data_IF_689380839618
#
_entry.id   IF_689380839618
#
_cell.length_a   1.000
_cell.length_b   1.000
_cell.length_c   1.000
_cell.angle_alpha   90.00
_cell.angle_beta   90.00
_cell.angle_gamma   90.00
#
_symmetry.space_group_name_H-M   'P 1'
#
loop_
_entity.id
_entity.type
_entity.pdbx_description
1 polymer ?
#
# COMPACT_ATOMS: atom_id res chain seq x y z
N UNK A 1 -25.47 -27.15 -12.32
CA UNK A 1 -25.02 -25.91 -13.00
C UNK A 1 -25.09 -24.56 -13.49
N UNK A 2 -24.38 -23.91 -12.58
CA UNK A 2 -24.79 -22.35 -12.58
C UNK A 2 -24.43 -21.79 -13.83
N UNK A 3 -25.36 -21.25 -14.13
CA UNK A 3 -25.72 -20.15 -15.51
C UNK A 3 -24.49 -18.94 -15.51
N UNK A 4 -23.54 -19.31 -16.12
CA UNK A 4 -22.49 -18.05 -16.16
C UNK A 4 -23.63 -16.80 -16.58
N UNK A 5 -23.50 -15.76 -15.32
CA UNK A 5 -23.70 -14.34 -16.58
C UNK A 5 -23.90 -13.99 -17.31
N UNK A 6 -24.58 -14.15 -18.32
CA UNK A 6 -24.33 -12.97 -19.68
C UNK A 6 -24.20 -11.63 -19.12
N UNK A 7 -22.91 -11.20 -19.37
CA UNK A 7 -22.77 -9.96 -18.78
C UNK A 7 -23.13 -9.51 -20.22
N UNK A 8 -24.04 -8.39 -20.42
CA UNK A 8 -24.18 -8.22 -21.55
C UNK A 8 -23.07 -6.78 -22.28
N UNK A 9 -22.03 -7.27 -23.09
CA UNK A 9 -21.26 -6.52 -23.27
C UNK A 9 -21.55 -5.14 -23.76
N UNK A 10 -21.19 -3.79 -23.27
CA UNK A 10 -21.23 -2.46 -23.19
C UNK A 10 -20.52 -2.80 -24.38
N UNK A 11 -21.18 -2.15 -25.95
CA UNK A 11 -21.12 -1.53 -27.00
C UNK A 11 -20.31 -0.51 -26.94
N UNK A 12 -19.20 -0.25 -26.34
CA UNK A 12 -18.14 1.19 -26.40
C UNK A 12 -17.95 1.18 -28.17
N UNK A 13 -18.03 2.82 -28.81
CA UNK A 13 -17.52 2.94 -30.09
C UNK A 13 -16.67 2.37 -30.28
N UNK A 14 -16.01 2.19 -31.33
CA UNK A 14 -14.60 1.48 -32.04
C UNK A 14 -13.62 2.29 -31.25
N UNK A 15 -13.72 4.11 -31.39
CA UNK A 15 -12.72 4.50 -30.98
C UNK A 15 -12.22 4.45 -29.33
N UNK A 16 -13.43 3.96 -28.85
CA UNK A 16 -12.85 3.33 -27.45
C UNK A 16 -12.50 1.95 -26.99
N UNK A 17 -12.66 1.18 -28.12
CA UNK A 17 -11.75 0.37 -28.13
C UNK A 17 -10.33 -0.14 -27.67
N UNK A 18 -9.93 -0.60 -26.06
CA UNK A 18 -8.47 -0.55 -26.17
C UNK A 18 -7.77 -1.68 -27.26
N UNK A 19 -7.21 -1.19 -28.20
CA UNK A 19 -6.28 -1.71 -29.05
C UNK A 19 -5.18 -2.44 -28.74
N UNK A 20 -4.58 -2.53 -28.06
CA UNK A 20 -3.15 -2.53 -26.52
C UNK A 20 -3.73 -4.28 -26.59
N UNK A 21 -2.67 -5.18 -26.60
CA UNK A 21 -2.24 -6.75 -26.45
C UNK A 21 -3.14 -6.47 -24.82
N UNK A 22 -3.77 -7.76 -24.40
CA UNK A 22 -4.33 -8.49 -23.33
C UNK A 22 -3.50 -7.97 -22.21
N UNK A 23 -2.13 -8.20 -22.33
CA UNK A 23 -1.05 -8.21 -21.19
C UNK A 23 -1.24 -6.65 -20.72
N UNK A 24 -0.82 -5.92 -22.04
CA UNK A 24 -0.62 -4.52 -21.80
C UNK A 24 -2.22 -3.49 -21.26
N UNK A 25 -3.05 -3.95 -21.80
CA UNK A 25 -4.45 -3.58 -21.10
C UNK A 25 -4.23 -3.92 -19.44
N UNK A 26 -3.86 -5.20 -19.02
CA UNK A 26 -3.41 -5.71 -17.65
C UNK A 26 -3.04 -4.85 -16.86
N UNK A 27 -1.93 -4.43 -16.95
CA UNK A 27 -0.69 -3.80 -16.63
C UNK A 27 -1.23 -2.12 -16.70
N UNK A 28 -1.86 -2.00 -17.32
CA UNK A 28 -2.11 -0.46 -17.57
C UNK A 28 -3.39 -0.18 -16.64
N UNK A 29 -4.39 -0.85 -16.53
CA UNK A 29 -4.93 -0.73 -15.65
C UNK A 29 -4.69 -1.35 -14.42
N UNK A 30 -3.75 -2.11 -13.86
CA UNK A 30 -2.93 -2.37 -12.83
C UNK A 30 -2.49 -1.27 -12.07
N UNK A 31 -1.65 -0.43 -13.09
CA UNK A 31 -1.20 1.09 -12.72
C UNK A 31 -1.96 1.69 -12.16
N UNK A 32 -3.22 2.48 -13.15
CA UNK A 32 -4.62 2.83 -12.38
C UNK A 32 -4.98 2.64 -11.31
N UNK A 33 -5.22 1.49 -10.75
CA UNK A 33 -5.51 0.74 -9.60
C UNK A 33 -4.56 1.28 -8.82
N UNK A 34 -2.81 1.48 -9.11
CA UNK A 34 -1.92 1.92 -8.27
C UNK A 34 -2.22 3.20 -8.15
N UNK A 35 -2.50 3.79 -8.66
CA UNK A 35 -2.52 5.22 -8.85
C UNK A 35 -3.40 6.10 -7.86
N UNK A 36 -4.66 5.35 -8.14
CA UNK A 36 -5.94 5.21 -7.27
C UNK A 36 -5.82 4.98 -5.85
N UNK A 37 -5.21 4.37 -5.56
CA UNK A 37 -4.55 3.66 -4.08
C UNK A 37 -4.19 4.38 -3.36
N UNK A 38 -2.81 5.38 -4.17
CA UNK A 38 -1.97 6.28 -3.80
C UNK A 38 -3.09 7.70 -3.46
N UNK A 39 -3.77 8.04 -4.43
CA UNK A 39 -4.63 9.06 -3.81
C UNK A 39 -5.55 8.97 -3.04
N UNK A 40 -5.79 7.44 -2.95
CA UNK A 40 -6.78 6.99 -1.41
C UNK A 40 -5.95 7.00 -0.39
N UNK A 41 -4.37 6.70 -0.39
CA UNK A 41 -4.04 6.76 0.78
C UNK A 41 -3.32 8.22 1.62
N UNK A 42 -3.07 8.90 0.26
CA UNK A 42 -3.01 10.63 1.11
C UNK A 42 -4.74 11.15 1.76
N UNK A 43 -5.96 11.04 1.21
CA UNK A 43 -6.73 11.09 1.74
C UNK A 43 -7.21 10.26 2.71
N UNK A 44 -6.72 9.08 2.77
CA UNK A 44 -6.68 8.55 4.52
C UNK A 44 -5.84 9.30 5.94
N UNK A 45 -4.68 9.41 5.07
CA UNK A 45 -3.88 10.15 6.05
C UNK A 45 -4.46 11.42 6.68
N UNK A 46 -4.91 12.04 5.57
CA UNK A 46 -5.81 13.66 5.88
C UNK A 46 -6.60 13.05 7.06
N UNK A 47 -7.45 12.57 6.76
CA UNK A 47 -8.96 11.92 7.35
C UNK A 47 -7.86 11.57 8.90
N UNK A 48 -7.07 10.74 9.08
CA UNK A 48 -6.65 9.97 10.12
C UNK A 48 -5.91 10.67 11.05
N UNK A 49 -5.27 11.87 10.74
CA UNK A 49 -5.08 13.37 11.27
C UNK A 49 -5.90 14.28 12.02
N UNK A 50 -7.30 14.06 11.49
CA UNK A 50 -8.31 14.49 12.13
C UNK A 50 -8.76 13.85 13.52
N UNK A 51 -10.25 14.28 13.83
CA UNK A 51 -10.76 13.10 15.07
C UNK A 51 -11.76 12.99 14.53
N UNK A 52 -12.42 13.41 13.23
CA UNK A 52 -13.91 13.20 12.86
C UNK A 52 -14.21 11.64 12.72
N UNK A 53 -13.59 10.79 12.45
CA UNK A 53 -13.72 9.57 13.11
C UNK A 53 -14.85 8.96 14.51
N UNK A 54 -14.84 10.06 15.70
CA UNK A 54 -15.01 9.28 16.62
C UNK A 54 -16.36 10.72 16.77
N UNK A 55 -17.32 11.41 15.72
CA UNK A 55 -18.05 11.56 15.67
C UNK A 55 -19.34 10.61 15.21
N UNK A 56 -18.57 10.47 14.36
CA UNK A 56 -19.55 8.39 14.17
C UNK A 56 -19.25 7.02 14.77
N UNK A 57 -19.19 7.45 15.83
CA UNK A 57 -18.67 6.57 16.91
C UNK A 57 -17.37 5.60 16.27
N UNK A 58 -16.72 5.66 15.77
CA UNK A 58 -15.66 4.85 15.65
C UNK A 58 -14.61 5.25 16.19
N UNK A 59 -13.76 3.96 16.89
CA UNK A 59 -12.74 4.04 17.94
C UNK A 59 -11.55 3.89 17.51
N UNK A 60 -11.01 4.14 16.12
CA UNK A 60 -9.99 4.43 15.53
C UNK A 60 -10.44 5.11 13.95
N UNK A 61 -9.34 5.99 13.15
CA UNK A 61 -9.62 6.28 11.71
C UNK A 61 -9.18 5.10 10.99
N UNK A 62 -8.60 3.99 11.13
CA UNK A 62 -8.47 2.79 11.10
C UNK A 62 -10.01 2.16 10.82
N UNK A 63 -10.23 1.92 11.81
CA UNK A 63 -11.87 1.11 12.08
C UNK A 63 -12.62 1.86 11.35
N UNK A 64 -13.00 3.19 11.08
CA UNK A 64 -14.06 3.83 10.33
C UNK A 64 -13.98 3.86 8.79
N UNK A 65 -12.49 3.99 8.44
CA UNK A 65 -11.98 3.95 7.03
C UNK A 65 -12.01 1.91 6.74
N UNK A 66 -11.73 1.07 7.48
CA UNK A 66 -12.24 -0.59 6.84
C UNK A 66 -13.52 -0.75 7.16
N UNK A 67 -14.55 -0.24 7.74
CA UNK A 67 -15.63 0.00 7.81
C UNK A 67 -16.54 0.31 6.70
N UNK A 68 -16.38 1.55 6.15
CA UNK A 68 -17.16 2.56 4.98
C UNK A 68 -16.31 2.61 4.21
N UNK A 69 -15.06 2.04 3.76
CA UNK A 69 -14.59 1.44 2.75
C UNK A 69 -14.25 0.29 2.21
N UNK A 70 -15.23 -0.57 3.32
CA UNK A 70 -15.37 -2.16 2.87
C UNK A 70 -13.77 -2.96 2.43
N UNK A 71 -13.28 -2.75 3.36
CA UNK A 71 -11.64 -2.59 3.85
C UNK A 71 -11.48 -3.98 4.63
N UNK A 72 -10.30 -4.58 4.33
CA UNK A 72 -9.64 -5.38 5.83
C UNK A 72 -9.62 -4.12 6.90
N UNK A 73 -8.92 -5.06 8.08
CA UNK A 73 -8.12 -3.70 8.86
C UNK A 73 -6.80 -3.64 8.15
N UNK A 74 -6.10 -4.60 7.57
CA UNK A 74 -5.05 -4.08 7.85
C UNK A 74 -4.56 -3.55 6.23
N UNK A 75 -5.87 -3.50 5.20
CA UNK A 75 -5.46 -2.68 4.23
C UNK A 75 -5.56 -1.40 4.25
N UNK A 76 -6.95 -1.20 5.34
CA UNK A 76 -6.77 0.25 5.98
C UNK A 76 -5.95 0.90 6.43
N UNK A 77 -5.04 0.49 7.49
CA UNK A 77 -4.19 0.37 8.28
C UNK A 77 -2.51 0.67 6.68
N UNK A 78 -2.61 0.22 5.75
CA UNK A 78 -1.72 0.17 4.93
C UNK A 78 -2.19 1.47 3.93
N UNK A 79 -2.92 1.51 3.87
CA UNK A 79 -3.81 3.01 3.30
C UNK A 79 -3.13 4.49 4.39
N UNK A 80 -3.51 4.31 5.20
CA UNK A 80 -3.16 5.26 6.55
C UNK A 80 -1.30 5.29 6.34
N UNK A 81 -0.80 4.19 6.71
CA UNK A 81 0.41 4.21 6.79
C UNK A 81 1.62 4.55 5.40
N UNK A 82 0.75 4.82 4.07
CA UNK A 82 1.46 5.01 3.09
C UNK A 82 1.33 6.49 2.99
N UNK A 83 0.05 6.97 3.10
CA UNK A 83 -0.41 8.14 3.30
C UNK A 83 0.27 8.77 3.89
N UNK A 84 0.76 8.32 5.30
CA UNK A 84 1.63 9.25 6.13
C UNK A 84 3.51 9.57 6.50
N UNK A 85 3.55 8.60 4.79
CA UNK A 85 4.94 8.56 5.17
C UNK A 85 5.44 9.07 3.26
N UNK A 86 3.96 9.45 2.36
CA UNK A 86 3.83 10.51 0.93
C UNK A 86 5.23 11.08 0.94
N UNK A 87 5.16 12.09 1.73
CA UNK A 87 6.02 13.18 1.36
C UNK A 87 7.27 13.23 2.04
N UNK A 88 7.78 11.59 3.06
CA UNK A 88 9.09 11.05 3.14
C UNK A 88 9.58 10.24 2.06
N UNK A 89 8.92 9.85 1.03
CA UNK A 89 9.00 9.06 0.03
C UNK A 89 9.14 9.11 -1.30
N UNK A 90 9.28 10.63 -1.92
CA UNK A 90 9.08 10.93 -2.50
C UNK A 90 9.94 10.45 -4.26
N UNK A 91 10.76 9.90 -3.82
CA UNK A 91 11.33 9.18 -5.38
C UNK A 91 10.59 7.60 -5.37
N UNK A 92 9.89 7.55 -4.43
CA UNK A 92 9.01 6.11 -4.53
C UNK A 92 7.77 6.65 -5.06
N UNK A 93 7.38 7.30 -4.72
CA UNK A 93 6.16 8.09 -4.89
C UNK A 93 6.07 8.50 -6.55
N UNK A 94 7.47 9.12 -7.42
CA UNK A 94 7.46 9.03 -8.65
C UNK A 94 7.84 7.66 -9.00
N UNK A 95 8.39 6.78 -8.90
CA UNK A 95 8.74 5.56 -9.21
C UNK A 95 7.18 4.77 -9.46
N UNK A 96 6.52 5.03 -8.58
CA UNK A 96 4.75 4.33 -8.49
C UNK A 96 4.26 5.10 -9.57
N UNK A 97 4.30 6.05 -9.72
CA UNK A 97 3.70 7.59 -10.92
C UNK A 97 3.74 7.14 -12.53
N UNK A 98 5.16 6.71 -12.24
CA UNK A 98 5.92 6.24 -13.86
C UNK A 98 5.46 4.68 -14.06
N UNK A 99 4.91 3.99 -13.06
CA UNK A 99 4.43 2.41 -13.24
C UNK A 99 5.52 1.43 -12.69
N UNK A 100 7.09 2.03 -12.34
CA UNK A 100 7.89 1.17 -11.79
C UNK A 100 7.89 0.42 -10.63
N UNK A 101 6.84 1.11 -10.08
CA UNK A 101 6.47 0.04 -9.11
C UNK A 101 4.89 0.10 -8.53
N UNK A 102 4.31 -0.80 -7.93
CA UNK A 102 3.24 -1.20 -7.38
C UNK A 102 2.94 -0.40 -6.31
N UNK A 103 1.35 -0.16 -5.50
CA UNK A 103 1.03 0.06 -4.40
C UNK A 103 1.61 -0.37 -3.27
N UNK A 104 1.88 -1.70 -3.72
CA UNK A 104 2.24 -2.83 -2.40
C UNK A 104 3.68 -2.74 -2.33
N UNK A 105 4.53 -1.95 -2.58
CA UNK A 105 5.72 -1.58 -2.87
C UNK A 105 6.14 -0.90 -1.94
N UNK A 106 5.24 0.13 -2.26
CA UNK A 106 4.89 1.62 -1.23
C UNK A 106 4.28 1.07 -0.10
N UNK A 107 3.25 0.29 0.47
CA UNK A 107 2.69 -0.41 1.34
C UNK A 107 4.13 -0.81 2.33
N UNK A 108 5.15 -1.44 2.17
CA UNK A 108 6.01 -2.38 2.48
C UNK A 108 7.30 -1.38 2.86
N UNK A 109 7.28 -0.61 1.93
CA UNK A 109 8.47 1.05 2.39
C UNK A 109 7.86 1.92 3.25
N UNK A 110 6.38 2.14 3.36
CA UNK A 110 6.02 3.04 4.49
C UNK A 110 6.23 2.14 6.59
N UNK A 111 5.86 0.59 5.55
CA UNK A 111 5.82 -0.24 7.19
C UNK A 111 7.35 0.01 7.79
N UNK A 112 8.39 -0.12 6.50
CA UNK A 112 9.62 -0.41 6.96
C UNK A 112 10.51 0.64 7.37
N UNK A 113 9.88 1.89 7.27
CA UNK A 113 9.99 3.17 7.56
C UNK A 113 9.73 3.55 9.17
N UNK A 114 8.28 3.27 9.50
CA UNK A 114 7.77 3.09 10.32
C UNK A 114 8.30 2.14 12.06
N UNK A 115 8.61 0.97 11.46
CA UNK A 115 9.60 -0.09 12.33
C UNK A 115 11.00 0.33 11.93
N UNK A 116 11.55 1.10 11.53
CA UNK A 116 12.86 1.30 12.09
C UNK A 116 13.12 3.05 12.39
N UNK A 117 11.83 3.20 12.23
CA UNK A 117 12.02 4.95 13.06
C UNK A 117 11.41 5.24 14.57
N UNK A 118 10.29 3.73 14.85
CA UNK A 118 10.40 3.28 16.65
C UNK A 118 11.50 2.04 16.87
N UNK A 119 12.50 2.29 16.38
CA UNK A 119 13.73 1.27 16.78
C UNK A 119 14.82 2.19 17.53
N UNK A 120 14.66 2.37 18.80
CA UNK A 120 15.96 2.87 19.38
C UNK A 120 17.32 2.33 19.17
N UNK A 121 17.80 1.31 18.16
CA UNK A 121 18.51 1.10 18.08
C UNK A 121 19.24 0.92 16.29
N UNK A 122 18.13 1.05 16.06
CA UNK A 122 18.43 0.50 14.15
C UNK A 122 18.34 1.92 13.22
N UNK A 123 19.23 1.65 12.14
CA UNK A 123 19.69 3.37 11.52
C UNK A 123 18.31 3.89 10.97
N UNK A 124 18.65 5.29 10.80
CA UNK A 124 17.51 5.30 9.86
C UNK A 124 16.78 5.30 8.88
N UNK A 125 15.58 5.80 7.95
CA UNK A 125 15.35 4.55 6.56
C UNK A 125 16.28 5.49 5.92
N UNK A 126 16.49 4.56 4.67
CA UNK A 126 17.00 5.41 3.60
C UNK A 126 16.53 4.77 2.40
N UNK A 127 15.51 5.81 2.16
CA UNK A 127 14.47 5.71 0.78
C UNK A 127 15.43 5.16 -0.50
N UNK A 128 16.00 5.63 -0.76
CA UNK A 128 17.40 5.25 -2.00
C UNK A 128 17.41 3.63 -1.83
N UNK A 129 17.99 3.40 -0.99
CA UNK A 129 18.36 2.01 -1.29
C UNK A 129 17.39 1.13 -0.86
N UNK A 130 16.09 1.21 -0.58
CA UNK A 130 14.78 0.74 -0.15
C UNK A 130 14.49 0.69 -1.93
N UNK A 131 14.50 1.69 -2.52
CA UNK A 131 14.00 1.81 -3.47
C UNK A 131 14.83 1.07 -4.76
N UNK A 132 15.87 0.96 -4.98
CA UNK A 132 16.93 0.25 -5.71
C UNK A 132 16.57 -1.07 -5.49
N UNK A 133 16.64 -1.75 -4.80
CA UNK A 133 15.72 -2.54 -3.85
C UNK A 133 14.28 -3.42 -4.30
N UNK A 134 13.59 -2.37 -4.65
CA UNK A 134 12.11 -2.24 -4.51
C UNK A 134 12.25 -2.54 -6.48
N UNK A 135 12.74 -2.05 -6.92
CA UNK A 135 13.07 -1.84 -8.48
C UNK A 135 13.22 -2.88 -9.02
N UNK A 136 14.49 -3.96 -8.44
CA UNK A 136 14.66 -5.51 -8.78
C UNK A 136 13.63 -6.55 -8.71
N UNK A 137 12.77 -6.28 -7.57
CA UNK A 137 12.48 -7.29 -6.49
C UNK A 137 10.55 -7.12 -7.13
N UNK A 138 10.14 -8.71 -6.87
CA UNK A 138 8.74 -8.61 -6.90
C UNK A 138 7.84 -8.21 -5.83
N UNK A 139 7.11 -7.65 -4.97
CA UNK A 139 6.43 -7.09 -3.97
C UNK A 139 6.75 -7.93 -2.71
N UNK A 140 6.36 -9.14 -3.02
CA UNK A 140 6.56 -10.30 -2.00
C UNK A 140 8.21 -10.62 -1.35
N UNK A 141 8.98 -10.67 -2.75
CA UNK A 141 10.42 -10.79 -2.38
C UNK A 141 10.73 -9.80 -1.47
N UNK A 142 10.61 -8.49 -2.19
CA UNK A 142 11.26 -7.12 -1.51
C UNK A 142 10.67 -7.04 0.05
N UNK A 143 9.34 -7.56 0.22
CA UNK A 143 8.82 -7.41 1.65
C UNK A 143 9.20 -8.22 2.10
N UNK A 144 10.11 -9.71 2.24
CA UNK A 144 10.89 -10.68 2.57
C UNK A 144 12.21 -10.08 3.20
N UNK A 145 12.98 -9.57 1.98
CA UNK A 145 14.30 -8.52 2.17
C UNK A 145 14.35 -7.31 3.14
N UNK A 146 13.06 -6.64 2.93
CA UNK A 146 12.42 -5.46 4.11
C UNK A 146 12.28 -6.25 5.76
N UNK A 147 11.80 -7.45 6.02
CA UNK A 147 11.58 -8.11 7.08
C UNK A 147 13.08 -8.66 7.69
N UNK A 148 14.10 -9.05 6.89
CA UNK A 148 15.42 -9.17 7.32
C UNK A 148 16.00 -8.05 7.28
N UNK A 149 15.68 -7.13 6.71
CA UNK A 149 16.69 -5.80 7.54
C UNK A 149 16.05 -5.44 8.90
N UNK A 150 14.87 -5.40 8.57
CA UNK A 150 14.25 -4.88 10.21
C UNK A 150 14.55 -5.80 11.23
N UNK A 151 14.52 -7.42 11.12
CA UNK A 151 15.51 -7.99 12.00
C UNK A 151 17.00 -7.90 12.54
N UNK A 152 17.62 -7.62 11.60
CA UNK A 152 19.04 -7.00 11.82
C UNK A 152 19.27 -6.00 12.82
N UNK A 153 17.98 -5.01 12.39
CA UNK A 153 18.29 -3.58 13.01
C UNK A 153 17.80 -3.79 14.42
N UNK A 154 16.88 -4.41 14.22
CA UNK A 154 16.55 -4.70 16.34
C UNK A 154 16.15 -5.95 16.18
N UNK A 155 16.66 -7.13 16.51
CA UNK A 155 16.23 -8.12 17.15
C UNK A 155 15.29 -7.75 18.16
N UNK A 156 14.79 -7.11 18.88
CA UNK A 156 14.09 -7.13 20.45
C UNK A 156 12.58 -6.51 20.24
N UNK A 157 12.65 -5.44 19.04
CA UNK A 157 11.58 -4.87 19.18
C UNK A 157 10.72 -5.42 17.81
N UNK A 158 11.69 -6.57 16.86
CA UNK A 158 10.56 -7.53 15.86
C UNK A 158 9.56 -8.35 17.06
N UNK A 159 10.09 -9.00 17.92
CA UNK A 159 9.25 -10.13 18.51
C UNK A 159 8.17 -9.29 19.43
N UNK A 160 7.91 -8.04 19.78
CA UNK A 160 6.67 -7.91 20.02
C UNK A 160 5.93 -6.80 18.89
N UNK A 161 6.38 -6.91 17.80
CA UNK A 161 4.86 -7.01 16.85
C UNK A 161 4.72 -8.15 15.96
N UNK A 162 5.49 -9.18 15.80
CA UNK A 162 4.22 -10.46 15.64
C UNK A 162 3.67 -11.06 16.17
N UNK A 163 3.66 -10.18 17.94
CA UNK A 163 2.56 -10.79 18.75
C UNK A 163 1.71 -10.48 18.64
N UNK A 164 1.30 -8.69 18.08
CA UNK A 164 0.20 -7.90 17.54
C UNK A 164 -0.80 -8.30 16.40
N UNK A 165 0.09 -8.69 15.26
CA UNK A 165 -0.27 -9.53 14.51
C UNK A 165 -1.27 -11.17 14.21
N UNK A 166 -0.87 -11.50 15.35
CA UNK A 166 -1.41 -12.87 15.66
C UNK A 166 -2.84 -12.83 16.72
N UNK A 167 -3.51 -11.66 16.87
CA UNK A 167 -4.40 -11.39 17.69
C UNK A 167 -5.72 -10.44 17.47
N UNK A 168 -5.59 -9.89 15.94
CA UNK A 168 -6.08 -9.10 15.52
C UNK A 168 -7.13 -9.90 14.58
#
# INVERSE_FOLDING_TARGET
>A
MLATQDACPIDLPEAFVDTRDRGERLIAKAHVIDLMRLSLAEEAAEFAATNDYLDDGAATSIDWIRINCHLTGPAAADLVAVGEHVAELPQSVDALADGHIGFGHLVVMARTANALSSSATAPAFDERRFLDTALENTVGKFHHLCRHARHAADPKGYAAAEANLVEN
#
